data_IF_292435060230
#
_entry.id   IF_292435060230
#
_cell.length_a   1.000
_cell.length_b   1.000
_cell.length_c   1.000
_cell.angle_alpha   90.00
_cell.angle_beta   90.00
_cell.angle_gamma   90.00
#
_symmetry.space_group_name_H-M   'P 1'
#
loop_
_entity.id
_entity.type
_entity.pdbx_description
1 polymer ?
#
# COMPACT_ATOMS: atom_id res chain seq x y z
N UNK A 1 -22.42 -6.36 -21.30
CA UNK A 1 -21.73 -7.33 -21.14
C UNK A 1 -20.83 -7.56 -19.42
N UNK A 2 -21.16 -8.37 -18.96
CA UNK A 2 -20.60 -8.64 -17.12
C UNK A 2 -19.31 -8.35 -17.41
N UNK A 3 -18.83 -7.75 -16.99
CA UNK A 3 -17.29 -7.51 -16.43
C UNK A 3 -16.67 -8.48 -15.26
N UNK A 4 -16.41 -9.66 -15.60
CA UNK A 4 -15.67 -10.56 -14.82
C UNK A 4 -14.66 -11.15 -15.04
N UNK A 5 -13.52 -10.15 -15.34
CA UNK A 5 -11.82 -10.37 -14.91
C UNK A 5 -11.86 -9.33 -14.65
N UNK A 6 -10.48 -9.28 -13.50
CA UNK A 6 -9.89 -8.33 -12.88
C UNK A 6 -8.85 -7.64 -14.17
N UNK A 7 -8.17 -6.62 -14.16
CA UNK A 7 -7.31 -6.25 -15.09
C UNK A 7 -5.67 -6.87 -15.29
N UNK A 8 -5.81 -8.60 -15.11
CA UNK A 8 -4.53 -9.14 -15.27
C UNK A 8 -3.92 -9.35 -16.35
N UNK A 9 -4.21 -9.04 -18.01
CA UNK A 9 -3.85 -9.19 -19.20
C UNK A 9 -3.81 -8.51 -19.86
N UNK A 10 -3.82 -6.54 -18.94
CA UNK A 10 -3.27 -5.70 -19.66
C UNK A 10 -2.26 -5.32 -19.46
N UNK A 11 -1.15 -4.55 -20.70
CA UNK A 11 -0.17 -4.14 -20.23
C UNK A 11 -0.20 -3.01 -18.94
N UNK A 12 0.88 -2.85 -18.60
CA UNK A 12 1.15 -1.43 -17.79
C UNK A 12 0.34 -0.17 -18.25
N UNK A 13 1.17 -0.06 -19.66
CA UNK A 13 0.35 0.98 -20.24
C UNK A 13 -1.21 1.14 -20.20
N UNK A 14 -2.04 0.49 -20.48
CA UNK A 14 -3.55 0.04 -20.38
C UNK A 14 -4.06 0.28 -18.44
N UNK A 15 -2.81 0.75 -17.75
CA UNK A 15 -3.24 0.76 -16.06
C UNK A 15 -3.55 2.58 -16.57
N UNK A 16 -4.05 2.76 -18.11
CA UNK A 16 -4.69 4.14 -18.12
C UNK A 16 -6.41 3.63 -17.46
N UNK A 17 -6.61 3.06 -16.48
CA UNK A 17 -8.02 3.12 -15.56
C UNK A 17 -7.36 3.53 -14.33
N UNK A 18 -6.49 4.37 -13.86
CA UNK A 18 -5.69 5.08 -12.64
C UNK A 18 -5.63 6.08 -13.13
N UNK A 19 -6.29 6.65 -13.74
CA UNK A 19 -6.06 8.81 -13.79
C UNK A 19 -5.26 9.52 -13.01
N UNK A 20 -3.85 8.93 -13.10
CA UNK A 20 -2.70 8.77 -12.21
C UNK A 20 -2.04 10.27 -12.90
N UNK A 21 -2.19 11.53 -12.67
CA UNK A 21 -1.43 12.20 -13.01
C UNK A 21 -0.12 13.05 -12.02
N UNK A 22 0.63 13.89 -12.48
CA UNK A 22 1.78 14.39 -11.84
C UNK A 22 0.92 15.15 -10.81
N UNK A 23 -0.11 15.45 -10.94
CA UNK A 23 -1.03 16.15 -9.67
C UNK A 23 -1.96 15.09 -8.39
N UNK A 24 -1.40 13.82 -8.25
CA UNK A 24 -1.53 13.02 -7.81
C UNK A 24 -1.12 13.12 -6.28
N UNK A 25 -1.66 12.88 -5.35
CA UNK A 25 -1.21 13.46 -3.89
C UNK A 25 -0.20 12.51 -3.75
N UNK A 26 0.49 12.68 -2.77
CA UNK A 26 1.39 11.84 -1.74
C UNK A 26 0.55 10.57 -1.31
N UNK A 27 1.01 9.31 -2.19
CA UNK A 27 0.39 8.37 -1.66
C UNK A 27 1.26 6.94 -1.28
N UNK A 28 0.66 6.22 -0.02
CA UNK A 28 1.06 4.98 0.58
C UNK A 28 -0.23 4.05 0.14
N UNK A 29 1.04 2.90 -0.31
CA UNK A 29 -0.02 1.63 -0.47
C UNK A 29 0.48 0.60 0.20
N UNK A 30 -0.56 -0.34 1.02
CA UNK A 30 -0.05 -1.66 1.56
C UNK A 30 -1.13 -2.67 1.10
N UNK A 31 -0.38 -3.45 0.75
CA UNK A 31 -0.90 -4.78 0.25
C UNK A 31 -0.32 -6.15 0.84
N UNK A 32 -0.94 -7.17 1.27
CA UNK A 32 -0.88 -8.31 1.36
C UNK A 32 -0.82 -9.23 0.25
N UNK A 33 0.18 -10.22 0.36
CA UNK A 33 0.35 -10.88 -0.93
C UNK A 33 -0.81 -12.15 -1.37
N UNK A 34 -1.43 -12.81 -0.02
CA UNK A 34 -2.72 -13.85 -0.04
C UNK A 34 -3.70 -13.19 0.14
N UNK A 35 -4.02 -11.42 -0.34
CA UNK A 35 -5.19 -11.24 -0.52
C UNK A 35 -5.97 -11.51 -1.57
N UNK A 36 -6.81 -11.84 -1.21
CA UNK A 36 -7.62 -11.71 -3.11
C UNK A 36 -8.15 -11.54 -4.32
N UNK A 37 -7.57 -9.93 -3.75
CA UNK A 37 -7.73 -9.01 -4.74
C UNK A 37 -6.48 -8.42 -5.36
N UNK A 38 -5.52 -9.44 -5.57
CA UNK A 38 -4.01 -9.72 -6.23
C UNK A 38 -2.97 -8.66 -6.27
N UNK A 39 -2.27 -8.72 -5.78
CA UNK A 39 -1.16 -7.87 -5.42
C UNK A 39 -0.86 -6.81 -7.18
N UNK A 40 -0.75 -7.45 -7.64
CA UNK A 40 -0.52 -6.67 -9.00
C UNK A 40 -0.99 -5.76 -9.33
N UNK A 41 -2.32 -5.06 -9.23
CA UNK A 41 -3.06 -3.99 -8.78
C UNK A 41 -2.53 -2.88 -7.56
N UNK A 42 -2.05 -3.13 -6.60
CA UNK A 42 -1.09 -2.73 -6.24
C UNK A 42 0.55 -2.20 -6.55
N UNK A 43 0.95 -2.90 -7.24
CA UNK A 43 2.03 -2.61 -8.57
C UNK A 43 2.44 -1.57 -9.38
N UNK A 44 1.15 -2.01 -10.42
CA UNK A 44 0.46 -1.25 -10.98
C UNK A 44 0.46 0.23 -10.66
N UNK A 45 -0.52 -0.06 -9.95
CA UNK A 45 -0.68 1.63 -9.24
C UNK A 45 0.31 2.66 -8.91
N UNK A 46 1.29 1.72 -7.80
CA UNK A 46 2.94 2.11 -7.49
C UNK A 46 3.58 2.66 -8.62
N UNK A 47 3.34 1.71 -9.87
CA UNK A 47 4.70 1.97 -11.00
C UNK A 47 4.20 3.43 -12.05
N UNK A 48 2.86 3.49 -11.83
CA UNK A 48 2.17 4.41 -12.89
C UNK A 48 2.36 5.69 -11.96
N UNK A 49 1.82 6.04 -10.50
CA UNK A 49 2.81 7.20 -9.92
C UNK A 49 4.36 7.31 -10.01
N UNK A 50 4.87 6.23 -10.41
CA UNK A 50 6.77 6.86 -10.35
C UNK A 50 6.51 7.19 -11.77
N UNK A 51 5.83 6.75 -12.65
CA UNK A 51 6.18 7.30 -14.44
C UNK A 51 5.58 8.54 -14.44
N UNK A 52 4.38 8.89 -13.73
CA UNK A 52 4.12 10.19 -13.66
C UNK A 52 4.64 11.43 -13.14
N UNK A 53 6.11 11.05 -12.25
CA UNK A 53 6.75 11.85 -11.90
C UNK A 53 5.43 12.65 -10.22
N UNK A 54 4.89 11.91 -9.82
CA UNK A 54 3.89 12.10 -9.35
C UNK A 54 4.20 12.55 -7.36
N UNK A 55 3.58 13.07 -6.70
CA UNK A 55 4.50 13.18 -5.44
C UNK A 55 4.61 12.16 -4.90
N UNK A 56 6.04 12.58 -3.63
CA UNK A 56 6.13 10.77 -2.67
C UNK A 56 5.11 9.91 -2.62
N UNK A 57 5.45 8.89 -3.23
CA UNK A 57 4.95 7.44 -3.17
C UNK A 57 5.55 6.23 -2.57
N UNK A 58 5.08 5.52 -2.24
CA UNK A 58 5.43 3.78 -1.02
C UNK A 58 4.52 2.91 -1.36
N UNK A 59 5.31 1.79 -1.28
CA UNK A 59 4.48 0.77 -1.51
C UNK A 59 4.91 -0.51 -0.72
N UNK A 60 4.04 -0.86 0.09
CA UNK A 60 5.10 -1.92 1.01
C UNK A 60 4.10 -3.12 1.05
N UNK A 61 4.43 -4.58 0.64
CA UNK A 61 3.92 -5.64 0.53
C UNK A 61 4.32 -6.52 1.08
N UNK A 62 3.80 -7.47 2.08
CA UNK A 62 3.60 -8.08 2.54
C UNK A 62 3.38 -9.48 2.83
N UNK A 63 4.46 -10.76 2.70
CA UNK A 63 3.41 -11.92 2.12
C UNK A 63 2.46 -12.52 2.57
N UNK A 64 1.49 -12.18 3.85
CA UNK A 64 0.84 -12.60 4.74
C UNK A 64 0.27 -11.88 5.36
N UNK A 65 -1.41 -11.55 5.72
CA UNK A 65 -2.32 -10.58 6.32
C UNK A 65 -3.45 -10.86 6.05
N UNK A 66 -3.69 -11.63 4.62
CA UNK A 66 -5.34 -11.54 4.23
C UNK A 66 -6.10 -10.23 3.75
N UNK A 67 -7.57 -10.68 3.38
CA UNK A 67 -8.16 -9.31 3.11
C UNK A 67 -8.45 -8.57 4.07
N UNK A 68 -7.56 -7.88 4.83
CA UNK A 68 -7.60 -6.40 6.00
C UNK A 68 -7.12 -7.05 7.13
N UNK A 69 -5.99 -6.09 7.65
CA UNK A 69 -5.23 -6.11 8.96
C UNK A 69 -5.70 -5.58 9.95
N UNK A 70 -6.72 -4.68 9.53
CA UNK A 70 -7.37 -3.63 10.86
C UNK A 70 -6.36 -2.85 11.02
N UNK A 71 -6.06 -2.50 12.52
CA UNK A 71 -5.16 -2.20 13.57
C UNK A 71 -3.94 -2.52 14.08
N UNK A 72 -3.77 -4.04 13.59
CA UNK A 72 -3.15 -4.98 14.16
C UNK A 72 -1.54 -4.17 14.96
N UNK A 73 -2.14 -4.10 16.04
CA UNK A 73 -1.36 -3.19 17.23
C UNK A 73 -0.12 -4.26 17.77
N UNK A 74 0.93 -4.50 17.59
CA UNK A 74 2.14 -5.18 18.04
C UNK A 74 1.72 -4.99 19.60
N UNK A 75 1.40 -5.53 20.65
CA UNK A 75 1.56 -5.75 21.89
C UNK A 75 0.66 -6.53 22.76
N UNK A 76 1.45 -8.07 22.35
CA UNK A 76 1.47 -8.82 23.52
C UNK A 76 1.76 -9.96 23.02
N UNK A 77 2.45 -10.64 23.84
CA UNK A 77 3.03 -12.18 23.38
C UNK A 77 2.27 -13.56 23.82
N UNK A 78 0.31 -12.58 23.89
CA UNK A 78 -0.55 -13.43 24.06
C UNK A 78 -1.17 -13.48 22.45
N UNK A 79 -0.65 -12.84 21.34
CA UNK A 79 -1.16 -12.86 19.93
C UNK A 79 -0.35 -14.24 19.48
N UNK A 80 -0.47 -14.93 19.58
CA UNK A 80 -0.03 -16.05 19.04
C UNK A 80 -0.03 -16.55 17.32
N UNK A 81 -0.31 -15.14 16.57
CA UNK A 81 0.36 -14.84 15.34
C UNK A 81 0.59 -13.85 15.00
N UNK A 82 1.60 -13.10 15.35
CA UNK A 82 2.66 -11.80 14.76
C UNK A 82 2.34 -12.08 13.05
N UNK A 83 1.86 -11.22 12.31
CA UNK A 83 2.16 -11.08 10.68
C UNK A 83 2.84 -9.75 10.70
N UNK A 84 3.76 -9.77 9.96
CA UNK A 84 4.51 -9.14 9.26
C UNK A 84 3.61 -7.66 9.19
N UNK A 85 2.71 -7.93 8.53
CA UNK A 85 1.53 -7.00 7.63
C UNK A 85 0.84 -5.74 8.91
N UNK A 86 1.33 -6.51 10.34
CA UNK A 86 1.17 -5.99 11.36
C UNK A 86 1.85 -4.75 11.95
N UNK A 87 3.07 -4.33 11.24
CA UNK A 87 4.02 -2.98 10.89
C UNK A 87 3.77 -2.10 10.23
N UNK A 88 2.39 -2.30 9.32
CA UNK A 88 1.80 -1.21 8.96
C UNK A 88 1.48 0.21 9.36
N UNK A 89 1.20 0.28 9.94
CA UNK A 89 0.85 1.37 10.84
C UNK A 89 1.92 2.46 11.23
N UNK A 90 2.59 1.88 11.26
CA UNK A 90 3.99 2.60 11.82
C UNK A 90 5.24 2.72 10.57
N UNK A 91 5.13 2.15 9.56
CA UNK A 91 5.20 2.39 8.03
C UNK A 91 4.61 3.79 7.87
N UNK A 92 2.88 3.97 7.94
CA UNK A 92 1.96 5.10 7.54
C UNK A 92 2.04 5.83 8.66
N UNK A 93 3.20 5.84 9.76
CA UNK A 93 3.09 7.01 10.68
C UNK A 93 4.75 7.60 10.18
N UNK A 94 5.51 6.58 9.67
CA UNK A 94 7.01 7.64 8.85
C UNK A 94 6.80 8.36 8.07
N UNK A 95 5.36 7.38 6.88
CA UNK A 95 5.61 7.96 5.79
C UNK A 95 4.52 8.99 6.08
N UNK A 96 3.78 9.73 6.66
CA UNK A 96 3.22 10.96 7.53
C UNK A 96 4.64 12.21 8.35
N UNK A 97 5.34 11.09 8.46
CA UNK A 97 6.53 12.09 8.82
C UNK A 97 7.51 12.50 8.02
N UNK A 98 7.93 11.77 6.77
CA UNK A 98 8.48 12.43 6.01
C UNK A 98 7.72 13.46 5.16
N UNK A 99 6.61 13.41 5.14
CA UNK A 99 5.84 14.73 4.59
C UNK A 99 5.59 15.66 5.34
N UNK A 100 6.09 15.68 6.89
CA UNK A 100 6.07 16.76 7.49
C UNK A 100 4.55 17.12 7.93
N UNK A 101 3.66 16.29 8.05
CA UNK A 101 2.19 16.31 8.18
C UNK A 101 2.43 15.62 9.96
N UNK A 102 3.05 15.10 10.30
CA UNK A 102 3.04 14.85 11.57
C UNK A 102 4.67 15.07 12.57
N UNK A 103 4.76 15.13 14.01
CA UNK A 103 5.80 15.30 14.46
C UNK A 103 6.78 14.48 14.17
N UNK A 104 8.07 14.40 14.16
CA UNK A 104 8.95 13.09 14.75
C UNK A 104 8.81 12.49 16.13
N UNK A 105 8.96 11.17 16.06
CA UNK A 105 8.75 10.83 17.73
C UNK A 105 10.17 11.36 18.69
N UNK A 106 10.21 11.88 19.14
CA UNK A 106 10.84 12.52 20.32
C UNK A 106 10.84 11.55 20.91
N UNK A 107 11.71 10.43 21.10
CA UNK A 107 12.10 9.61 22.51
C UNK A 107 11.94 10.17 23.60
N UNK A 108 11.98 10.15 24.13
CA UNK A 108 12.25 10.79 25.92
C UNK A 108 12.06 9.19 26.81
#
# INVERSE_FOLDING_TARGET
QSVSQAPVNAPPEQASALNVTKDTPATMIVQAEDDPVHVENALYYWLALKQQAASPSELHLYPRGGHGYGRCTVNSAAAAHWHEVCTWPDRGHLFLQTLGAVPNRTHH
#
